data_IF_414098873680
#
_entry.id   IF_414098873680
#
_cell.length_a   1.000
_cell.length_b   1.000
_cell.length_c   1.000
_cell.angle_alpha   90.00
_cell.angle_beta   90.00
_cell.angle_gamma   90.00
#
_symmetry.space_group_name_H-M   'P 1'
#
loop_
_entity.id
_entity.type
_entity.pdbx_description
1 polymer ?
#
# COMPACT_ATOMS: atom_id res chain seq x y z
N UNK A 1 32.33 -45.48 12.39
CA UNK A 1 34.21 -45.42 12.18
C UNK A 1 34.76 -44.18 12.40
N UNK A 2 34.87 -44.07 13.81
CA UNK A 2 36.19 -43.06 14.71
C UNK A 2 35.65 -41.52 14.15
N UNK A 3 35.36 -41.14 15.36
CA UNK A 3 35.28 -39.98 16.91
C UNK A 3 36.63 -39.57 16.29
N UNK A 4 37.16 -38.34 16.32
CA UNK A 4 37.85 -37.66 16.99
C UNK A 4 37.27 -36.49 17.46
N UNK A 5 37.85 -36.62 18.68
CA UNK A 5 37.86 -35.51 19.44
C UNK A 5 39.17 -34.43 19.67
N UNK A 6 39.12 -32.91 19.74
CA UNK A 6 40.37 -32.30 19.78
C UNK A 6 39.88 -31.38 20.79
N UNK A 7 40.69 -30.92 21.71
CA UNK A 7 40.38 -30.46 23.32
C UNK A 7 40.85 -28.75 23.30
N UNK A 8 40.96 -28.42 23.73
CA UNK A 8 40.93 -27.27 24.56
C UNK A 8 42.74 -27.06 25.11
N UNK A 9 43.02 -25.66 24.66
CA UNK A 9 43.93 -25.15 25.98
C UNK A 9 43.57 -23.73 26.48
N UNK A 10 43.00 -23.78 27.64
CA UNK A 10 43.18 -22.34 28.27
C UNK A 10 44.84 -21.75 28.32
N UNK A 11 44.93 -19.95 28.08
CA UNK A 11 46.14 -19.55 28.50
C UNK A 11 45.87 -18.51 29.24
N UNK A 12 46.10 -17.93 30.40
CA UNK A 12 45.71 -16.61 31.09
C UNK A 12 46.74 -16.34 31.23
N UNK A 13 47.16 -14.84 30.72
CA UNK A 13 48.31 -13.96 31.03
C UNK A 13 47.98 -13.34 31.66
N UNK A 14 48.48 -12.92 33.28
CA UNK A 14 48.19 -11.70 34.04
C UNK A 14 49.73 -10.75 33.43
N UNK A 15 49.47 -9.45 33.28
CA UNK A 15 50.76 -8.73 33.66
C UNK A 15 50.35 -7.59 34.22
N UNK A 16 51.31 -7.17 35.20
CA UNK A 16 51.06 -6.86 36.40
C UNK A 16 51.50 -4.86 35.70
N UNK A 17 50.96 -3.69 36.57
CA UNK A 17 51.44 -2.35 36.61
C UNK A 17 53.18 -1.86 37.06
N UNK A 18 53.33 -0.85 36.21
CA UNK A 18 54.56 -0.50 36.64
C UNK A 18 54.08 1.08 36.52
N UNK A 19 53.93 1.72 37.47
CA UNK A 19 53.98 3.52 37.89
C UNK A 19 55.62 3.84 37.76
N UNK A 20 55.74 4.92 37.03
CA UNK A 20 57.22 5.59 37.03
C UNK A 20 57.10 6.97 36.23
N UNK A 21 56.47 8.28 36.38
CA UNK A 21 57.10 9.02 37.32
C UNK A 21 57.64 10.41 36.67
N UNK A 22 57.31 11.82 36.81
CA UNK A 22 57.77 12.98 36.79
C UNK A 22 58.26 13.57 35.56
N UNK A 23 58.61 15.02 35.00
CA UNK A 23 58.61 16.22 35.38
C UNK A 23 58.33 17.13 34.18
N UNK A 24 56.97 17.87 34.24
CA UNK A 24 57.90 19.46 34.04
C UNK A 24 57.63 19.74 32.63
N UNK A 25 57.38 20.40 31.86
CA UNK A 25 57.02 22.04 31.51
C UNK A 25 55.94 22.42 31.03
N UNK A 26 55.00 23.14 31.35
CA UNK A 26 54.07 24.60 30.54
C UNK A 26 54.79 25.30 29.58
N UNK A 27 54.32 25.93 28.61
CA UNK A 27 52.91 26.11 28.15
C UNK A 27 52.60 26.15 26.74
N UNK A 28 51.16 26.25 26.40
CA UNK A 28 50.55 27.15 25.87
C UNK A 28 49.86 26.83 24.41
N UNK A 29 48.71 26.44 24.37
CA UNK A 29 47.75 26.40 23.09
C UNK A 29 45.89 26.28 23.67
N UNK A 30 45.31 26.95 24.25
CA UNK A 30 43.77 26.61 24.61
C UNK A 30 43.48 26.39 23.22
N UNK A 31 42.99 24.91 22.88
CA UNK A 31 42.06 24.39 21.70
C UNK A 31 40.57 24.43 23.05
N UNK A 32 39.79 25.16 22.82
CA UNK A 32 38.92 25.30 22.66
C UNK A 32 38.27 23.39 22.66
N UNK A 33 38.30 22.61 23.30
CA UNK A 33 37.62 21.77 23.74
C UNK A 33 35.90 21.90 23.52
N UNK A 34 34.92 21.93 22.36
CA UNK A 34 33.51 22.23 22.48
C UNK A 34 33.43 20.90 23.17
N UNK A 35 33.04 20.65 24.41
CA UNK A 35 32.36 19.56 24.91
C UNK A 35 31.12 19.27 24.22
N UNK A 36 30.84 18.22 23.47
CA UNK A 36 29.93 17.74 23.08
C UNK A 36 29.36 17.39 24.13
N UNK A 37 27.93 18.09 24.28
CA UNK A 37 26.55 17.48 25.43
C UNK A 37 26.27 16.24 24.38
N UNK A 38 27.07 15.31 25.33
CA UNK A 38 26.69 13.61 25.02
C UNK A 38 25.21 13.61 25.98
N UNK A 39 24.15 14.01 25.41
CA UNK A 39 22.83 13.48 25.48
C UNK A 39 22.73 12.54 25.56
N UNK A 40 21.69 11.67 26.85
CA UNK A 40 21.57 10.53 26.65
C UNK A 40 21.12 9.57 26.15
N UNK A 41 22.19 8.72 25.43
CA UNK A 41 21.75 8.09 24.33
C UNK A 41 20.41 7.14 24.24
N UNK A 42 19.55 7.30 23.39
CA UNK A 42 18.28 6.86 23.39
C UNK A 42 18.09 5.87 22.15
N UNK A 43 17.60 4.34 22.22
CA UNK A 43 17.88 3.40 21.32
C UNK A 43 16.72 3.12 20.69
N UNK A 44 15.82 3.35 19.58
CA UNK A 44 14.60 3.10 19.52
C UNK A 44 14.86 1.33 18.65
N UNK A 45 13.60 0.84 18.85
CA UNK A 45 13.85 -0.78 18.04
C UNK A 45 12.99 -0.42 16.71
N UNK A 46 13.16 -0.38 15.66
CA UNK A 46 12.28 -0.59 14.29
C UNK A 46 12.10 -2.06 13.69
N UNK A 47 11.06 -2.18 12.91
CA UNK A 47 11.01 -3.44 12.25
C UNK A 47 10.13 -3.20 11.27
N UNK A 48 9.96 -3.74 9.81
CA UNK A 48 9.80 -4.18 9.02
C UNK A 48 9.61 -5.60 8.08
N UNK A 49 8.74 -5.77 6.90
CA UNK A 49 8.81 -6.36 5.83
C UNK A 49 9.19 -6.14 4.72
N UNK A 50 9.55 -6.53 3.60
CA UNK A 50 10.03 -6.42 2.55
C UNK A 50 11.09 -7.49 2.02
N UNK A 51 11.04 -6.89 0.74
CA UNK A 51 12.54 -7.62 0.08
C UNK A 51 13.79 -7.19 0.33
N UNK A 52 15.01 -7.59 -0.24
CA UNK A 52 16.31 -7.27 0.41
C UNK A 52 16.67 -5.72 -0.12
N UNK A 53 16.17 -5.28 -1.34
CA UNK A 53 15.85 -3.62 -1.95
C UNK A 53 15.43 -2.99 -0.79
N UNK A 54 14.25 -3.62 -0.23
CA UNK A 54 13.55 -2.53 0.99
C UNK A 54 14.37 -2.74 2.19
N UNK A 55 15.02 -3.35 2.36
CA UNK A 55 16.10 -3.77 3.92
C UNK A 55 16.94 -2.65 3.42
N UNK A 56 18.12 -2.32 2.15
CA UNK A 56 19.06 -2.02 1.86
C UNK A 56 18.55 -0.32 1.80
N UNK A 57 17.60 0.13 1.71
CA UNK A 57 17.25 1.59 1.30
C UNK A 57 16.92 1.85 2.47
N UNK A 58 16.29 1.33 3.64
CA UNK A 58 15.29 1.73 4.46
C UNK A 58 16.55 1.45 5.86
N UNK A 59 17.61 0.45 5.75
CA UNK A 59 18.83 0.45 6.51
C UNK A 59 19.55 2.12 6.34
N UNK A 60 19.74 2.49 5.08
CA UNK A 60 20.57 3.38 4.13
C UNK A 60 19.78 5.04 4.80
N UNK A 61 18.21 5.12 5.02
CA UNK A 61 17.56 6.09 5.61
C UNK A 61 17.79 5.81 6.85
N UNK A 62 17.93 5.05 7.57
CA UNK A 62 18.15 4.85 9.11
C UNK A 62 19.72 5.44 9.42
N UNK A 63 20.88 5.30 9.27
CA UNK A 63 22.45 5.82 8.92
C UNK A 63 21.98 7.00 8.70
N UNK A 64 21.43 7.59 7.64
CA UNK A 64 21.30 8.99 7.26
C UNK A 64 20.68 9.81 8.49
N UNK A 65 19.60 9.28 8.93
CA UNK A 65 18.81 9.36 10.56
C UNK A 65 19.94 10.03 11.51
N UNK A 66 20.21 8.81 11.46
CA UNK A 66 21.96 8.70 12.91
C UNK A 66 22.76 9.70 12.52
N UNK A 67 22.95 9.64 11.23
CA UNK A 67 24.24 10.81 11.44
C UNK A 67 23.93 12.34 11.96
N UNK A 68 22.74 12.66 10.82
CA UNK A 68 21.71 13.98 12.01
C UNK A 68 21.95 13.86 13.79
N UNK A 69 21.64 13.09 13.83
CA UNK A 69 20.99 12.68 15.50
C UNK A 69 22.31 11.84 16.00
N UNK A 70 23.08 12.02 16.25
CA UNK A 70 23.68 11.35 16.81
C UNK A 70 23.64 10.72 18.11
N UNK A 71 23.11 11.20 19.07
CA UNK A 71 21.96 10.51 20.43
C UNK A 71 20.68 9.62 20.52
N UNK A 72 20.71 9.33 18.98
CA UNK A 72 19.77 8.05 18.85
C UNK A 72 20.41 6.90 17.71
N UNK A 73 20.06 6.22 18.07
CA UNK A 73 20.06 4.75 18.22
C UNK A 73 19.27 3.52 17.37
N UNK A 74 18.83 3.22 16.59
CA UNK A 74 17.80 2.28 15.63
C UNK A 74 18.06 0.91 15.70
N UNK A 75 18.16 0.03 16.75
CA UNK A 75 17.91 -1.21 15.83
C UNK A 75 16.91 -1.70 14.66
N UNK A 76 17.43 -2.17 13.89
CA UNK A 76 16.70 -2.50 12.58
C UNK A 76 16.54 -3.91 12.90
N UNK A 77 14.81 -4.29 12.91
CA UNK A 77 14.95 -5.77 12.51
C UNK A 77 14.02 -5.96 11.03
N UNK A 78 14.29 -6.59 10.10
CA UNK A 78 13.10 -7.11 8.91
C UNK A 78 12.95 -8.36 8.84
N UNK A 79 11.87 -8.95 7.70
CA UNK A 79 11.63 -10.49 7.72
C UNK A 79 10.76 -10.14 6.25
N UNK A 80 10.34 -11.43 5.82
CA UNK A 80 9.94 -11.90 4.93
C UNK A 80 8.35 -11.57 5.66
N UNK A 81 7.59 -11.19 4.62
CA UNK A 81 5.95 -10.71 5.27
C UNK A 81 5.66 -11.69 6.42
N UNK A 82 5.58 -13.22 5.82
CA UNK A 82 4.62 -14.43 6.55
C UNK A 82 5.61 -14.10 8.09
N UNK A 83 6.75 -14.24 8.52
CA UNK A 83 7.77 -14.28 9.76
C UNK A 83 7.47 -13.15 9.90
N UNK A 84 7.75 -12.03 9.92
CA UNK A 84 7.20 -10.49 10.08
C UNK A 84 5.80 -10.78 11.22
N UNK A 85 4.65 -11.06 10.64
CA UNK A 85 3.53 -10.94 11.32
C UNK A 85 3.32 -12.22 12.56
N UNK A 86 4.29 -13.52 12.41
CA UNK A 86 4.22 -14.40 13.03
C UNK A 86 5.03 -13.31 14.23
N UNK A 87 5.94 -12.81 14.03
CA UNK A 87 6.72 -12.25 15.00
C UNK A 87 6.41 -11.16 15.96
N UNK A 88 5.38 -10.39 15.22
CA UNK A 88 4.69 -9.21 15.80
C UNK A 88 3.43 -9.93 16.72
N UNK A 89 2.48 -11.14 16.23
CA UNK A 89 1.78 -11.25 17.17
C UNK A 89 2.20 -12.07 17.88
N UNK A 90 3.71 -12.53 18.59
CA UNK A 90 4.00 -12.58 19.48
C UNK A 90 4.77 -11.87 20.16
N UNK A 91 5.25 -10.54 19.91
CA UNK A 91 5.54 -9.37 20.67
C UNK A 91 4.15 -8.86 21.16
N UNK A 92 3.07 -8.99 20.37
CA UNK A 92 1.82 -7.99 20.81
C UNK A 92 1.18 -9.19 22.06
N UNK A 93 1.09 -10.18 22.17
CA UNK A 93 0.76 -11.48 23.43
C UNK A 93 1.89 -10.88 24.21
N UNK A 94 3.12 -10.40 24.31
CA UNK A 94 4.02 -10.37 25.13
C UNK A 94 4.07 -8.75 25.71
N UNK A 95 3.42 -7.98 24.99
CA UNK A 95 3.23 -6.86 25.28
C UNK A 95 4.81 -5.83 25.31
N UNK A 96 5.36 -6.53 24.38
CA UNK A 96 6.58 -6.16 24.10
C UNK A 96 6.85 -5.96 22.42
N UNK A 97 6.19 -5.05 21.76
CA UNK A 97 6.25 -4.25 20.26
C UNK A 97 7.37 -3.58 20.67
N UNK A 98 8.18 -3.78 19.35
CA UNK A 98 9.04 -2.39 18.75
C UNK A 98 8.83 -1.21 18.82
N UNK A 99 9.38 -0.22 19.21
CA UNK A 99 9.02 1.47 19.28
C UNK A 99 8.09 1.36 17.99
N UNK A 100 9.08 1.53 17.07
CA UNK A 100 8.53 1.98 15.40
C UNK A 100 8.15 0.72 14.91
N UNK A 101 6.82 0.20 13.89
CA UNK A 101 6.79 -1.02 13.31
C UNK A 101 5.77 -0.62 12.09
N UNK A 102 6.08 -1.61 11.54
CA UNK A 102 5.27 -1.34 9.67
C UNK A 102 3.75 -2.03 10.02
N UNK A 103 3.11 -1.46 9.20
CA UNK A 103 1.38 -2.50 9.21
C UNK A 103 1.07 -1.88 8.08
N UNK A 104 0.25 -2.30 7.47
CA UNK A 104 -0.55 -2.58 5.84
C UNK A 104 -2.10 -2.38 6.63
N UNK A 105 -2.84 -2.48 5.09
CA UNK A 105 -4.05 -2.92 5.47
C UNK A 105 -4.96 -4.16 6.49
N UNK A 106 -3.72 -4.52 7.13
CA UNK A 106 -4.39 -5.60 8.55
C UNK A 106 -4.12 -4.57 9.81
N UNK A 107 -3.89 -3.35 10.13
CA UNK A 107 -3.76 -2.73 11.23
C UNK A 107 -4.69 -2.45 11.92
N UNK A 108 -6.35 -2.66 12.07
CA UNK A 108 -7.42 -3.34 12.60
C UNK A 108 -7.24 -3.86 13.84
N UNK A 109 -6.70 -5.19 13.66
CA UNK A 109 -6.01 -6.10 14.66
C UNK A 109 -4.87 -5.44 15.38
N UNK A 110 -4.38 -4.64 15.11
CA UNK A 110 -3.49 -4.13 16.41
C UNK A 110 -3.29 -2.49 17.06
N UNK A 111 -4.41 -1.81 16.37
CA UNK A 111 -5.20 -0.50 17.00
C UNK A 111 -4.73 -0.12 18.68
N UNK A 112 -5.09 -1.64 19.41
CA UNK A 112 -4.67 -1.71 21.03
C UNK A 112 -3.45 -1.32 20.98
N UNK A 113 -2.26 -1.72 20.05
CA UNK A 113 -1.13 -1.93 20.74
C UNK A 113 -0.56 -0.34 19.72
N UNK A 114 -1.26 0.73 19.23
CA UNK A 114 -0.78 1.70 18.60
C UNK A 114 -1.02 2.88 19.38
N UNK A 115 0.07 3.62 19.48
CA UNK A 115 -0.20 5.01 19.92
C UNK A 115 -0.76 6.27 19.18
N UNK A 116 -1.45 6.71 19.35
CA UNK A 116 -2.14 7.97 18.13
C UNK A 116 -0.82 9.16 17.92
N UNK A 117 -1.18 9.53 16.86
CA UNK A 117 -0.17 10.07 16.15
C UNK A 117 -0.96 11.71 16.07
N UNK A 118 -1.99 12.15 16.56
CA UNK A 118 -2.73 13.06 16.25
C UNK A 118 -1.90 13.93 17.88
N UNK A 119 -1.36 13.93 18.62
CA UNK A 119 -0.60 14.59 20.03
C UNK A 119 0.44 15.36 19.03
N UNK A 120 1.25 14.75 18.15
CA UNK A 120 2.60 14.93 17.86
C UNK A 120 2.35 15.88 16.27
N UNK A 121 1.05 15.47 15.86
CA UNK A 121 1.01 16.58 14.62
C UNK A 121 0.57 17.49 14.90
N UNK A 122 -0.40 17.59 15.99
CA UNK A 122 -0.72 19.07 16.78
C UNK A 122 0.31 20.11 17.28
N UNK A 123 1.18 19.50 18.09
CA UNK A 123 2.72 19.94 18.70
C UNK A 123 3.73 20.08 17.77
N UNK A 124 3.20 19.46 16.04
CA UNK A 124 4.42 19.88 15.19
C UNK A 124 6.04 19.41 15.39
N UNK A 125 5.28 17.93 16.35
CA UNK A 125 6.92 17.28 15.89
C UNK A 125 6.60 16.22 14.62
N UNK A 126 5.67 15.95 13.93
CA UNK A 126 5.05 15.52 12.75
C UNK A 126 4.35 16.74 11.81
N UNK A 127 5.25 16.97 10.44
CA UNK A 127 4.41 17.99 9.66
C UNK A 127 4.19 17.22 8.51
N UNK A 128 2.14 17.76 8.77
CA UNK A 128 1.32 17.28 7.57
C UNK A 128 1.19 18.59 6.66
N UNK A 129 1.95 19.86 7.03
CA UNK A 129 1.42 20.81 6.21
C UNK A 129 1.44 20.65 4.57
N UNK A 130 2.11 19.77 4.09
CA UNK A 130 1.99 19.34 2.51
C UNK A 130 1.85 18.36 2.02
N UNK A 131 0.92 17.58 2.32
CA UNK A 131 -0.15 16.88 2.01
C UNK A 131 -1.55 17.03 2.27
N UNK A 132 -2.50 16.10 1.47
CA UNK A 132 -3.62 16.27 1.61
C UNK A 132 -4.54 15.23 2.55
N UNK A 133 -5.68 15.86 3.02
CA UNK A 133 -6.64 15.11 3.73
C UNK A 133 -7.07 13.49 3.14
N UNK A 134 -7.10 13.52 1.87
CA UNK A 134 -7.34 12.19 1.35
C UNK A 134 -5.89 11.28 1.38
N UNK A 135 -4.56 11.88 1.81
CA UNK A 135 -3.27 10.86 1.83
C UNK A 135 -3.30 10.93 3.87
N UNK A 136 -3.91 11.73 4.07
CA UNK A 136 -4.18 11.16 5.90
C UNK A 136 -4.98 10.64 6.36
N UNK A 137 -6.10 10.50 5.13
CA UNK A 137 -7.31 9.55 5.83
C UNK A 137 -7.09 7.68 5.84
N UNK A 138 -6.01 7.60 4.77
CA UNK A 138 -5.59 6.57 4.44
C UNK A 138 -4.86 5.46 5.70
N UNK A 139 -4.28 6.23 6.67
CA UNK A 139 -4.47 5.37 7.60
C UNK A 139 -4.93 6.14 9.04
N UNK A 140 -5.98 6.76 9.34
CA UNK A 140 -7.07 6.60 10.43
C UNK A 140 -7.81 5.55 10.64
N UNK A 141 -8.20 5.81 11.48
CA UNK A 141 -8.87 4.75 12.32
C UNK A 141 -10.56 5.14 11.81
N UNK A 142 -11.39 4.31 12.40
CA UNK A 142 -12.92 4.60 11.92
C UNK A 142 -12.92 5.86 13.49
N UNK A 143 -12.45 5.91 13.96
CA UNK A 143 -12.95 7.34 14.92
C UNK A 143 -12.40 8.77 14.29
N UNK A 144 -11.57 8.63 13.31
CA UNK A 144 -10.60 9.66 13.05
C UNK A 144 -9.37 9.77 13.74
N UNK A 145 -8.55 9.04 14.35
CA UNK A 145 -7.71 8.97 14.72
C UNK A 145 -6.22 8.73 13.67
N UNK A 146 -5.66 9.54 14.08
CA UNK A 146 -4.07 9.09 12.99
C UNK A 146 -3.47 8.20 13.50
N UNK A 147 -3.43 7.05 13.52
CA UNK A 147 -2.83 5.88 13.92
C UNK A 147 -1.40 4.94 13.21
N UNK A 148 -0.93 6.24 12.24
CA UNK A 148 0.00 6.04 11.41
C UNK A 148 0.77 7.34 10.24
N UNK A 149 1.63 6.78 9.76
CA UNK A 149 1.32 7.82 8.92
C UNK A 149 2.64 6.94 7.39
N UNK A 150 1.45 7.31 6.45
CA UNK A 150 1.95 5.73 5.21
C UNK A 150 3.17 6.62 4.65
N UNK A 151 4.00 5.49 4.49
CA UNK A 151 5.48 5.66 3.69
C UNK A 151 5.35 5.40 2.25
N UNK A 152 4.40 5.15 1.90
CA UNK A 152 3.84 5.51 0.54
C UNK A 152 2.23 5.28 0.04
N UNK A 153 1.94 5.53 -0.83
CA UNK A 153 0.68 5.12 -1.52
C UNK A 153 0.46 4.68 -2.70
N UNK A 154 -0.71 3.94 -3.20
CA UNK A 154 -1.18 3.23 -4.65
C UNK A 154 -2.14 3.69 -4.60
N UNK A 155 -2.97 3.48 -5.81
CA UNK A 155 -4.07 3.83 -6.41
C UNK A 155 -4.71 2.58 -7.17
N UNK A 156 -6.00 2.08 -7.58
CA UNK A 156 -6.57 1.36 -8.97
C UNK A 156 -7.03 2.26 -9.87
N UNK A 157 -6.18 1.87 -11.13
CA UNK A 157 -6.55 2.21 -12.29
C UNK A 157 -6.81 1.22 -13.21
N UNK A 158 -7.08 1.82 -14.76
CA UNK A 158 -7.51 0.79 -15.90
C UNK A 158 -6.02 1.08 -16.58
N UNK A 159 -5.45 0.21 -16.41
CA UNK A 159 -3.87 0.16 -17.47
C UNK A 159 -4.65 -0.29 -18.88
N UNK A 160 -3.91 0.96 -19.99
CA UNK A 160 -4.13 0.57 -21.16
C UNK A 160 -3.12 0.58 -22.43
N UNK A 161 -3.46 0.49 -23.47
CA UNK A 161 -2.25 0.72 -24.47
C UNK A 161 -3.06 1.67 -25.92
N UNK A 162 -2.71 2.99 -25.52
CA UNK A 162 -3.52 3.58 -26.52
C UNK A 162 -3.27 3.58 -28.15
N UNK A 163 -2.20 2.52 -28.37
CA UNK A 163 -2.06 1.84 -30.07
C UNK A 163 -3.08 1.51 -30.25
N UNK A 164 -3.34 0.33 -29.33
CA UNK A 164 -4.83 -0.40 -29.74
C UNK A 164 -6.08 0.42 -29.24
N UNK A 165 -6.42 0.95 -28.79
CA UNK A 165 -7.23 2.30 -28.98
C UNK A 165 -7.44 2.92 -29.69
N UNK A 166 -6.31 3.43 -30.57
CA UNK A 166 -6.15 4.30 -32.01
C UNK A 166 -6.70 3.40 -33.15
N UNK A 167 -5.78 1.70 -33.15
CA UNK A 167 -6.46 0.97 -34.00
C UNK A 167 -7.60 0.48 -34.33
N UNK A 168 -8.09 0.80 -32.48
CA UNK A 168 -9.82 0.37 -32.95
C UNK A 168 -10.59 1.53 -33.03
N UNK A 169 -10.37 2.43 -33.11
CA UNK A 169 -10.71 3.71 -33.89
C UNK A 169 -11.30 4.45 -32.27
N UNK A 170 -10.79 4.21 -31.04
CA UNK A 170 -11.49 4.56 -29.95
C UNK A 170 -10.56 6.05 -29.53
N UNK A 171 -11.31 6.78 -28.45
CA UNK A 171 -10.59 7.98 -28.41
C UNK A 171 -10.01 7.46 -26.64
N UNK A 172 -8.70 7.94 -26.02
CA UNK A 172 -8.35 7.61 -24.67
C UNK A 172 -9.23 7.54 -23.96
N UNK A 173 -9.70 6.92 -22.66
CA UNK A 173 -9.96 7.19 -21.64
C UNK A 173 -10.15 8.07 -20.85
N UNK A 174 -11.12 8.80 -20.87
CA UNK A 174 -11.21 10.54 -20.28
C UNK A 174 -11.27 10.33 -18.61
N UNK A 175 -11.42 10.91 -17.78
CA UNK A 175 -11.06 11.06 -16.25
C UNK A 175 -12.60 10.40 -15.40
N UNK A 176 -13.88 10.85 -16.39
CA UNK A 176 -14.80 10.78 -15.74
C UNK A 176 -15.64 9.69 -16.51
N UNK A 177 -15.36 8.71 -16.93
CA UNK A 177 -15.92 8.05 -18.09
C UNK A 177 -16.12 7.13 -17.25
N UNK A 178 -17.39 6.03 -18.00
CA UNK A 178 -18.43 5.29 -17.19
C UNK A 178 -18.23 3.69 -17.52
N UNK A 179 -18.80 3.16 -16.45
CA UNK A 179 -18.47 2.30 -16.69
C UNK A 179 -19.62 1.21 -18.37
N UNK A 180 -20.56 2.14 -18.71
CA UNK A 180 -21.23 1.98 -19.83
C UNK A 180 -20.02 2.34 -21.18
N UNK A 181 -19.19 3.49 -20.83
CA UNK A 181 -18.03 3.67 -21.70
C UNK A 181 -16.84 2.28 -21.59
N UNK A 182 -16.58 2.01 -20.34
CA UNK A 182 -15.59 0.89 -20.80
C UNK A 182 -16.05 -0.65 -21.15
N UNK A 183 -17.61 -0.91 -20.47
CA UNK A 183 -18.42 -1.92 -21.74
C UNK A 183 -18.67 -1.61 -22.96
N UNK A 184 -18.50 -0.55 -23.69
CA UNK A 184 -18.43 0.04 -25.22
C UNK A 184 -17.06 -0.52 -25.30
N UNK A 185 -16.33 0.23 -25.18
CA UNK A 185 -14.68 0.13 -25.42
C UNK A 185 -14.27 -1.41 -25.54
N UNK A 186 -14.60 -2.47 -24.61
CA UNK A 186 -14.49 -3.76 -24.96
C UNK A 186 -14.75 -4.42 -25.85
N UNK A 187 -16.28 -4.09 -25.91
CA UNK A 187 -16.84 -5.11 -27.76
C UNK A 187 -16.34 -4.13 -28.45
N UNK A 188 -16.35 -2.87 -28.71
CA UNK A 188 -15.60 -2.36 -30.38
C UNK A 188 -13.53 -3.06 -30.10
N UNK A 189 -13.41 -3.00 -29.21
CA UNK A 189 -12.11 -3.66 -29.46
C UNK A 189 -11.84 -4.92 -29.94
N UNK A 190 -12.53 -5.53 -29.57
CA UNK A 190 -13.36 -6.98 -29.75
C UNK A 190 -13.81 -7.30 -31.12
N UNK A 191 -14.50 -6.55 -31.65
CA UNK A 191 -15.27 -6.46 -32.77
C UNK A 191 -14.17 -5.89 -34.16
N UNK A 192 -12.95 -4.63 -33.56
CA UNK A 192 -12.35 -4.48 -34.79
C UNK A 192 -10.89 -5.18 -34.11
N UNK A 193 -10.63 -5.74 -33.54
CA UNK A 193 -9.14 -6.53 -33.25
C UNK A 193 -9.31 -7.69 -33.14
N UNK A 194 -10.26 -8.50 -32.36
CA UNK A 194 -10.28 -9.38 -32.31
C UNK A 194 -9.73 -10.03 -30.92
N UNK A 195 -8.89 -8.99 -30.06
CA UNK A 195 -8.51 -9.56 -28.99
C UNK A 195 -9.86 -9.08 -27.79
N UNK A 196 -9.55 -9.27 -26.31
CA UNK A 196 -9.82 -9.09 -25.59
C UNK A 196 -9.96 -7.29 -25.17
N UNK A 197 -11.31 -7.03 -25.20
CA UNK A 197 -11.15 -5.57 -24.65
C UNK A 197 -10.19 -5.07 -23.50
N UNK A 198 -10.33 -5.64 -22.06
CA UNK A 198 -10.25 -5.96 -20.66
C UNK A 198 -9.45 -7.59 -20.46
N UNK A 199 -7.98 -7.36 -20.10
CA UNK A 199 -7.26 -8.67 -19.36
C UNK A 199 -8.46 -9.05 -17.97
N UNK A 200 -8.31 -8.62 -17.13
CA UNK A 200 -8.74 -9.33 -15.78
C UNK A 200 -9.71 -7.27 -15.14
N UNK A 201 -10.19 -8.03 -13.89
CA UNK A 201 -10.65 -6.57 -13.11
C UNK A 201 -10.54 -7.63 -11.27
N UNK A 202 -10.31 -6.46 -10.86
CA UNK A 202 -10.82 -7.40 -8.98
C UNK A 202 -12.64 -7.20 -8.98
N UNK A 203 -13.10 -7.87 -9.08
CA UNK A 203 -14.01 -8.22 -9.12
C UNK A 203 -14.78 -7.53 -7.66
N UNK A 204 -14.36 -7.92 -6.76
CA UNK A 204 -14.90 -7.31 -5.24
C UNK A 204 -14.41 -5.81 -5.15
N UNK A 205 -13.53 -5.85 -5.67
CA UNK A 205 -13.70 -4.45 -5.24
C UNK A 205 -14.23 -3.31 -6.54
N UNK A 206 -14.00 -3.85 -7.88
CA UNK A 206 -14.65 -3.10 -9.14
C UNK A 206 -16.42 -3.36 -9.12
N UNK A 207 -16.76 -4.16 -8.15
CA UNK A 207 -18.03 -5.00 -7.95
C UNK A 207 -19.15 -4.95 -7.08
N UNK A 208 -18.64 -4.67 -5.74
CA UNK A 208 -18.67 -4.76 -4.36
C UNK A 208 -18.76 -3.44 -3.95
N UNK A 209 -17.20 -3.16 -3.11
CA UNK A 209 -16.94 -1.82 -2.21
C UNK A 209 -17.14 -0.72 -3.36
N UNK A 210 -16.49 -0.52 -4.34
CA UNK A 210 -16.69 0.72 -5.47
C UNK A 210 -18.11 0.59 -5.87
N UNK A 211 -19.22 -0.55 -5.99
CA UNK A 211 -20.33 -0.49 -6.31
C UNK A 211 -20.94 0.08 -5.45
N UNK A 212 -20.97 -0.43 -4.43
CA UNK A 212 -21.74 0.37 -3.25
C UNK A 212 -21.37 1.94 -2.80
N UNK A 213 -20.20 2.46 -2.84
CA UNK A 213 -20.03 4.11 -3.31
C UNK A 213 -19.61 4.15 -3.89
N UNK A 214 -20.14 4.08 -5.40
CA UNK A 214 -20.17 4.73 -6.55
C UNK A 214 -22.10 4.93 -6.77
N UNK A 215 -22.76 4.21 -6.26
CA UNK A 215 -24.20 4.07 -6.11
C UNK A 215 -24.89 5.57 -5.09
N UNK A 216 -24.32 5.80 -4.32
CA UNK A 216 -24.51 7.17 -3.41
C UNK A 216 -23.21 7.83 -2.63
N UNK A 217 -22.99 9.09 -2.58
CA UNK A 217 -21.84 9.39 -2.29
C UNK A 217 -21.56 9.10 -0.78
N UNK A 218 -20.55 8.69 -0.21
CA UNK A 218 -20.28 8.44 1.28
C UNK A 218 -20.66 7.10 1.63
N UNK A 219 -21.37 6.41 0.69
CA UNK A 219 -21.98 5.33 1.37
C UNK A 219 -20.38 3.85 1.00
N UNK A 220 -20.88 2.52 1.85
CA UNK A 220 -20.29 1.91 2.05
C UNK A 220 -20.64 0.45 1.55
N UNK A 221 -20.11 -0.27 1.60
CA UNK A 221 -20.29 -1.96 1.25
C UNK A 221 -20.29 -2.46 2.93
N UNK A 222 -19.76 -2.64 3.50
CA UNK A 222 -19.09 -2.28 4.84
C UNK A 222 -19.62 -1.71 6.16
N UNK A 223 -20.28 -1.64 7.04
CA UNK A 223 -20.49 -0.51 8.33
C UNK A 223 -19.19 -0.17 8.39
N UNK A 224 -19.29 1.18 8.85
CA UNK A 224 -18.35 2.17 9.99
C UNK A 224 -17.35 1.28 11.16
N UNK A 225 -19.04 0.90 11.69
CA UNK A 225 -18.85 0.31 13.05
C UNK A 225 -18.48 -1.35 12.75
N UNK A 226 -17.76 -2.18 11.70
CA UNK A 226 -17.61 -3.17 11.42
C UNK A 226 -18.32 -4.59 12.17
N UNK A 227 -19.65 -4.04 11.98
CA UNK A 227 -20.43 -5.07 12.84
C UNK A 227 -21.81 -6.05 11.71
N UNK A 228 -21.31 -5.36 10.55
CA UNK A 228 -22.56 -5.37 9.56
C UNK A 228 -21.97 -4.97 7.58
N UNK A 229 -22.85 -5.34 6.98
CA UNK A 229 -22.83 -4.58 6.09
C UNK A 229 -23.99 -3.29 6.01
N UNK A 230 -23.83 -2.03 5.01
CA UNK A 230 -24.61 -1.15 4.65
C UNK A 230 -25.24 -1.53 3.55
N UNK A 231 -24.91 -1.64 2.50
CA UNK A 231 -25.80 -2.13 1.18
C UNK A 231 -26.92 -3.28 1.73
N UNK A 232 -28.00 -2.64 1.39
CA UNK A 232 -29.24 -3.91 1.45
C UNK A 232 -30.00 -4.33 -0.33
N UNK A 233 -29.61 -3.60 -1.23
CA UNK A 233 -30.12 -3.40 -2.25
C UNK A 233 -29.24 -4.58 -3.15
N UNK A 234 -29.65 -5.56 -3.78
CA UNK A 234 -28.92 -6.39 -4.79
C UNK A 234 -28.70 -5.65 -6.13
N UNK A 235 -29.60 -4.79 -6.53
CA UNK A 235 -29.89 -4.37 -7.52
C UNK A 235 -28.07 -3.66 -8.08
N UNK A 236 -27.64 -2.71 -7.61
CA UNK A 236 -25.94 -2.24 -8.18
C UNK A 236 -25.39 -3.67 -8.44
N UNK A 237 -25.14 -4.49 -7.83
CA UNK A 237 -23.92 -5.80 -8.02
C UNK A 237 -24.80 -6.69 -8.90
N UNK A 238 -25.74 -6.92 -8.80
CA UNK A 238 -26.62 -7.66 -10.10
C UNK A 238 -26.36 -7.04 -11.33
N UNK A 239 -26.02 -5.44 -11.25
CA UNK A 239 -26.05 -4.41 -12.93
C UNK A 239 -24.67 -5.15 -13.17
N UNK A 240 -23.78 -5.28 -12.59
CA UNK A 240 -22.08 -5.22 -12.70
C UNK A 240 -22.09 -6.73 -13.02
N UNK A 241 -22.86 -7.45 -12.57
CA UNK A 241 -22.48 -9.45 -12.98
C UNK A 241 -22.86 -9.64 -14.18
N UNK A 242 -23.73 -8.78 -14.09
CA UNK A 242 -24.42 -8.98 -16.02
C UNK A 242 -24.14 -8.39 -16.76
N UNK A 243 -23.23 -7.07 -16.24
CA UNK A 243 -22.47 -6.76 -16.97
C UNK A 243 -21.14 -7.83 -17.74
N UNK A 244 -20.41 -8.32 -16.84
CA UNK A 244 -19.05 -9.14 -17.19
C UNK A 244 -19.95 -10.26 -17.96
N UNK A 245 -21.05 -11.09 -17.81
CA UNK A 245 -21.70 -11.90 -17.80
C UNK A 245 -21.95 -11.71 -19.74
N UNK A 246 -22.18 -10.34 -20.12
CA UNK A 246 -22.22 -9.96 -21.26
C UNK A 246 -21.40 -9.90 -21.99
N UNK A 247 -20.46 -8.92 -21.65
CA UNK A 247 -19.21 -9.36 -22.10
C UNK A 247 -17.80 -10.43 -22.34
N UNK A 248 -18.53 -11.49 -21.27
CA UNK A 248 -18.09 -12.76 -21.37
C UNK A 248 -18.39 -13.64 -22.53
N UNK A 249 -20.01 -13.46 -22.68
CA UNK A 249 -20.76 -14.58 -23.75
C UNK A 249 -20.48 -13.49 -25.10
N UNK A 250 -19.65 -12.55 -25.35
CA UNK A 250 -19.71 -11.70 -26.29
C UNK A 250 -17.86 -12.00 -27.32
N UNK A 251 -17.18 -12.49 -25.77
CA UNK A 251 -16.23 -13.14 -25.79
C UNK A 251 -14.96 -11.50 -25.64
N UNK A 252 -15.58 -10.69 -25.43
CA UNK A 252 -15.06 -9.20 -25.11
C UNK A 252 -14.26 -8.99 -23.85
N UNK A 253 -14.54 -10.16 -23.09
CA UNK A 253 -13.84 -10.09 -21.54
C UNK A 253 -13.62 -11.87 -21.31
N UNK A 254 -12.23 -12.36 -20.80
CA UNK A 254 -12.00 -13.68 -20.66
C UNK A 254 -12.54 -14.40 -19.09
N UNK A 255 -13.15 -15.38 -19.82
CA UNK A 255 -13.80 -16.24 -18.61
C UNK A 255 -12.79 -16.67 -17.46
N UNK A 256 -13.65 -17.35 -16.58
CA UNK A 256 -12.93 -17.15 -15.29
C UNK A 256 -11.63 -18.48 -15.31
N UNK A 257 -12.41 -19.32 -16.34
CA UNK A 257 -10.53 -20.30 -16.87
C UNK A 257 -9.74 -19.60 -17.28
N UNK A 258 -9.84 -18.54 -17.92
CA UNK A 258 -8.71 -18.21 -18.47
C UNK A 258 -8.25 -17.00 -18.14
N UNK A 259 -8.71 -16.27 -17.53
CA UNK A 259 -7.87 -15.39 -16.14
C UNK A 259 -7.00 -15.89 -15.01
N UNK A 260 -8.06 -17.03 -14.48
CA UNK A 260 -6.82 -18.59 -13.95
C UNK A 260 -5.37 -18.50 -14.09
N UNK A 261 -5.28 -18.48 -15.44
CA UNK A 261 -3.78 -18.91 -16.63
C UNK A 261 -2.90 -17.87 -16.37
N UNK A 262 -3.44 -16.56 -15.92
CA UNK A 262 -2.49 -15.33 -15.29
C UNK A 262 -1.82 -15.52 -14.08
N UNK A 263 -0.63 -16.18 -14.44
CA UNK A 263 -0.25 -16.08 -13.16
C UNK A 263 0.86 -15.07 -12.43
N UNK A 264 0.95 -14.14 -13.59
CA UNK A 264 2.17 -13.33 -12.91
C UNK A 264 1.95 -11.82 -14.00
N UNK A 265 2.58 -10.47 -13.74
CA UNK A 265 2.30 -9.48 -15.00
C UNK A 265 2.82 -10.12 -16.26
N UNK A 266 4.19 -10.97 -16.40
CA UNK A 266 4.17 -11.08 -17.69
C UNK A 266 3.25 -11.87 -18.72
N UNK A 267 2.67 -12.40 -17.82
CA UNK A 267 1.11 -13.58 -18.48
C UNK A 267 0.41 -12.44 -18.77
N UNK A 268 0.02 -11.07 -18.22
CA UNK A 268 -1.41 -10.61 -17.97
C UNK A 268 -1.35 -10.41 -19.66
N UNK A 269 -2.75 -10.84 -20.52
CA UNK A 269 -3.16 -10.30 -21.63
C UNK A 269 -3.01 -8.70 -22.10
N UNK A 270 -2.84 -8.15 -21.23
CA UNK A 270 -2.23 -6.31 -21.79
C UNK A 270 -0.62 -6.45 -21.82
N UNK A 271 -0.10 -7.42 -21.39
CA UNK A 271 1.11 -7.78 -21.45
C UNK A 271 1.46 -8.24 -23.32
N UNK A 272 0.87 -9.45 -23.23
CA UNK A 272 0.82 -10.48 -24.34
C UNK A 272 0.32 -9.68 -25.39
N UNK A 273 -0.59 -8.67 -25.62
CA UNK A 273 -0.75 -7.93 -26.23
C UNK A 273 -2.34 -8.58 -26.94
N UNK A 274 -2.53 -9.34 -25.96
CA UNK A 274 -4.33 -10.50 -26.50
C UNK A 274 -5.37 -9.44 -25.37
N UNK A 275 -5.52 -8.40 -24.83
CA UNK A 275 -6.48 -7.20 -24.31
C UNK A 275 -5.72 -5.73 -24.49
N UNK A 276 -6.70 -4.83 -24.40
CA UNK A 276 -6.10 -3.47 -24.90
C UNK A 276 -5.98 -2.81 -23.44
N UNK A 277 -6.54 -3.36 -22.16
CA UNK A 277 -7.03 -2.93 -21.31
C UNK A 277 -6.44 -3.85 -19.84
N UNK A 278 -5.79 -3.85 -18.56
CA UNK A 278 -5.91 -4.37 -18.03
C UNK A 278 -6.18 -3.64 -16.44
N UNK A 279 -6.97 -4.35 -15.36
CA UNK A 279 -6.81 -3.67 -14.03
C UNK A 279 -5.50 -3.69 -13.09
N UNK A 280 -4.86 -2.72 -13.11
CA UNK A 280 -3.83 -2.86 -11.85
C UNK A 280 -3.89 -1.83 -10.45
N UNK A 281 -2.61 -1.95 -9.55
CA UNK A 281 -2.59 -1.20 -8.93
C UNK A 281 -1.46 -0.35 -9.21
N UNK A 282 -1.38 1.15 -9.21
CA UNK A 282 -0.32 1.77 -9.57
C UNK A 282 0.66 1.75 -9.59
N UNK A 283 1.65 0.59 -8.88
CA UNK A 283 2.57 0.33 -8.81
C UNK A 283 3.26 -0.54 -9.67
N UNK A 284 2.08 -1.59 -10.45
CA UNK A 284 2.32 -2.36 -11.43
C UNK A 284 2.86 -1.98 -12.82
N UNK A 285 2.41 -0.35 -12.92
CA UNK A 285 2.64 0.00 -14.14
C UNK A 285 3.87 -0.05 -14.58
N UNK A 286 4.58 -0.04 -14.00
CA UNK A 286 5.85 0.34 -14.21
C UNK A 286 6.42 -1.36 -15.05
N UNK A 287 6.16 -1.96 -13.87
CA UNK A 287 6.31 -3.43 -14.65
C UNK A 287 5.81 -3.91 -16.27
N UNK A 288 4.27 -3.41 -15.80
CA UNK A 288 3.52 -3.69 -17.39
C UNK A 288 4.30 -3.58 -18.58
N UNK A 289 4.30 -1.73 -18.05
CA UNK A 289 5.58 -1.16 -19.16
C UNK A 289 6.77 -1.81 -20.11
N UNK A 290 7.76 -2.53 -18.62
CA UNK A 290 9.23 -2.88 -18.93
C UNK A 290 8.51 -4.62 -19.61
N UNK A 291 7.75 -5.07 -19.63
CA UNK A 291 7.36 -6.21 -19.52
C UNK A 291 6.94 -6.58 -21.13
N UNK A 292 6.11 -5.31 -21.59
CA UNK A 292 5.18 -5.15 -22.72
C UNK A 292 5.92 -4.37 -24.04
N UNK A 293 7.33 -4.19 -23.65
CA UNK A 293 7.95 -2.77 -23.91
C UNK A 293 7.41 -2.02 -24.78
N UNK A 294 5.90 -2.10 -24.51
CA UNK A 294 5.07 -0.66 -25.34
C UNK A 294 4.65 0.35 -24.37
N UNK A 295 4.03 1.72 -25.23
CA UNK A 295 3.34 2.70 -24.24
C UNK A 295 2.62 2.74 -23.59
N UNK A 296 2.20 2.23 -22.10
CA UNK A 296 1.04 1.57 -21.51
C UNK A 296 0.87 3.35 -20.96
N UNK A 297 -0.26 3.58 -20.71
CA UNK A 297 -0.84 4.40 -19.65
C UNK A 297 -1.65 3.73 -18.58
N UNK A 298 -2.37 4.84 -17.63
CA UNK A 298 -3.13 4.70 -16.70
C UNK A 298 -4.46 5.13 -16.64
N UNK A 299 -5.93 5.29 -16.75
CA UNK A 299 -6.48 5.98 -16.85
C UNK A 299 -7.52 5.55 -15.23
N UNK A 300 -8.09 6.54 -14.23
CA UNK A 300 -9.18 6.46 -13.50
C UNK A 300 -10.24 5.03 -13.68
N UNK A 301 -10.59 4.28 -12.79
CA UNK A 301 -11.55 3.36 -12.74
C UNK A 301 -13.11 4.06 -13.25
N UNK A 302 -13.79 3.13 -14.00
CA UNK A 302 -14.59 4.12 -14.01
C UNK A 302 -15.47 4.50 -12.84
N UNK A 303 -16.42 5.33 -13.70
CA UNK A 303 -17.20 5.55 -12.71
C UNK A 303 -18.73 5.15 -12.68
N UNK A 304 -20.14 4.70 -11.99
CA UNK A 304 -21.35 4.36 -12.29
C UNK A 304 -21.99 5.73 -13.47
N UNK A 305 -21.69 7.29 -13.05
CA UNK A 305 -22.48 7.97 -13.99
C UNK A 305 -21.25 8.87 -14.24
N UNK A 306 -21.42 9.90 -15.20
CA UNK A 306 -20.57 11.04 -15.31
C UNK A 306 -20.65 11.95 -14.38
N UNK A 307 -19.66 12.66 -13.93
CA UNK A 307 -19.54 13.46 -12.40
C UNK A 307 -20.04 12.99 -11.37
N UNK A 308 -20.61 11.67 -11.37
CA UNK A 308 -20.76 11.15 -9.81
C UNK A 308 -19.62 10.53 -9.04
N UNK A 309 -19.83 9.87 -7.78
CA UNK A 309 -18.80 9.28 -7.22
C UNK A 309 -17.89 8.42 -7.15
N UNK A 310 -16.73 8.87 -7.23
CA UNK A 310 -15.33 7.97 -8.14
C UNK A 310 -15.09 6.96 -7.15
N UNK A 311 -15.69 6.42 -6.03
CA UNK A 311 -15.73 5.24 -5.59
C UNK A 311 -14.53 4.70 -4.84
N UNK A 312 -13.31 5.27 -4.94
CA UNK A 312 -12.57 5.16 -4.72
C UNK A 312 -11.14 6.21 -4.24
N UNK A 313 -10.49 6.15 -3.46
CA UNK A 313 -9.44 7.07 -3.42
C UNK A 313 -7.98 6.47 -3.44
N UNK A 314 -6.95 7.15 -3.21
CA UNK A 314 -5.67 6.70 -2.82
C UNK A 314 -5.57 5.70 -1.11
N UNK A 315 -4.96 4.47 -1.44
CA UNK A 315 -4.65 3.82 -0.20
C UNK A 315 -3.03 3.99 0.17
N UNK A 316 -2.83 3.67 1.84
CA UNK A 316 -1.57 3.24 1.82
C UNK A 316 -1.22 2.09 1.75
N UNK A 317 -0.14 1.89 0.77
CA UNK A 317 1.03 0.41 0.63
C UNK A 317 1.09 0.14 2.20
N UNK A 318 1.84 0.83 2.79
CA UNK A 318 2.30 0.51 4.12
C UNK A 318 2.49 1.68 5.22
N UNK A 319 2.04 1.60 6.77
CA UNK A 319 2.38 2.75 7.07
C UNK A 319 3.48 2.41 8.35
N UNK A 320 3.86 3.34 8.87
CA UNK A 320 4.64 3.12 10.18
C UNK A 320 4.13 3.83 11.87
N UNK A 321 3.43 3.24 12.55
CA UNK A 321 2.92 3.70 13.89
C UNK A 321 4.43 3.34 14.52
N UNK A 322 3.46 3.76 15.71
CA UNK A 322 4.56 4.17 17.48
C UNK A 322 3.97 3.13 18.18
N UNK A 323 4.33 2.33 18.88
CA UNK A 323 3.79 1.42 19.93
C UNK A 323 3.68 1.93 21.10
N UNK A 324 2.06 1.80 21.92
CA UNK A 324 1.51 2.46 22.81
C UNK A 324 2.41 2.02 24.20
N UNK A 325 3.45 1.21 23.94
CA UNK A 325 4.25 0.75 25.00
C UNK A 325 5.99 1.06 25.17
N UNK A 326 5.94 1.98 23.57
CA UNK A 326 7.04 2.25 23.79
C UNK A 326 7.63 3.67 24.54
N UNK A 327 8.87 3.73 25.11
CA UNK A 327 9.27 4.71 26.12
C UNK A 327 9.98 6.06 25.08
N UNK A 328 10.32 5.82 24.22
CA UNK A 328 11.04 7.03 23.31
C UNK A 328 9.78 7.61 21.87
N UNK A 329 8.63 7.68 22.30
CA UNK A 329 7.63 7.72 21.59
C UNK A 329 8.04 9.36 20.78
N UNK A 330 8.12 10.17 21.57
CA UNK A 330 8.72 11.36 21.09
C UNK A 330 9.74 11.31 19.81
N UNK A 331 10.68 10.62 20.17
CA UNK A 331 12.30 10.19 19.40
C UNK A 331 11.34 9.52 18.02
N UNK A 332 10.49 8.93 18.38
CA UNK A 332 9.92 7.52 17.33
C UNK A 332 9.17 8.68 16.37
N UNK A 333 8.33 9.53 17.19
CA UNK A 333 7.70 10.05 16.19
C UNK A 333 8.22 11.44 15.00
N UNK A 334 9.65 11.84 15.96
CA UNK A 334 10.22 12.53 15.10
C UNK A 334 11.31 11.74 13.78
N UNK A 335 11.28 10.50 13.87
CA UNK A 335 11.80 9.68 13.00
C UNK A 335 10.74 9.42 11.88
N UNK A 336 9.74 8.84 12.21
CA UNK A 336 8.88 8.92 11.53
C UNK A 336 8.60 10.32 10.65
N UNK A 337 8.60 11.42 10.94
CA UNK A 337 8.49 12.91 10.31
C UNK A 337 9.51 12.78 9.75
N UNK A 338 10.87 12.66 10.09
CA UNK A 338 12.20 12.73 9.14
C UNK A 338 11.76 11.40 7.56
N UNK A 339 11.19 10.10 8.19
CA UNK A 339 11.24 8.90 7.38
C UNK A 339 10.45 9.77 5.82
N UNK A 340 8.71 10.15 6.58
CA UNK A 340 8.04 10.38 5.60
C UNK A 340 8.23 12.33 4.53
N UNK A 341 9.27 13.12 5.44
CA UNK A 341 9.13 14.30 5.42
C UNK A 341 11.20 14.69 4.40
N UNK A 342 11.97 14.14 4.74
CA UNK A 342 13.04 14.32 4.53
C UNK A 342 13.38 14.14 2.74
N UNK A 343 13.80 14.89 1.74
CA UNK A 343 13.97 14.25 0.59
C UNK A 343 14.91 13.77 0.09
N UNK A 344 16.05 13.56 0.98
CA UNK A 344 17.40 12.35 0.81
C UNK A 344 16.54 11.36 0.93
N UNK A 345 16.45 11.21 2.36
CA UNK A 345 15.73 9.96 2.84
C UNK A 345 14.61 9.24 1.60
N UNK A 346 14.15 10.00 0.91
CA UNK A 346 12.96 9.94 -0.15
C UNK A 346 13.59 9.04 -1.34
N UNK A 347 14.82 10.12 -1.78
CA UNK A 347 15.58 9.59 -2.65
C UNK A 347 16.30 8.37 -2.68
N UNK A 348 17.12 8.49 -1.39
CA UNK A 348 17.04 6.53 -0.89
C UNK A 348 16.54 5.81 -1.40
N UNK A 349 14.82 5.60 -0.96
CA UNK A 349 13.73 5.20 -0.54
C UNK A 349 13.10 5.42 -2.44
N UNK A 350 13.42 6.07 -3.30
CA UNK A 350 13.03 5.82 -4.43
C UNK A 350 11.67 5.27 -4.78
N UNK A 351 10.95 5.82 -4.54
CA UNK A 351 9.23 5.06 -4.28
C UNK A 351 8.77 3.54 -4.25
N UNK A 352 10.02 2.78 -4.12
CA UNK A 352 9.97 1.43 -3.42
C UNK A 352 9.02 0.99 -2.91
N UNK A 353 8.27 1.79 -1.58
CA UNK A 353 7.23 1.89 -0.78
C UNK A 353 5.91 2.49 -1.43
N UNK A 354 6.11 2.80 -2.71
CA UNK A 354 4.89 3.38 -3.62
C UNK A 354 5.06 5.08 -3.51
N UNK A 355 3.99 5.62 -3.72
CA UNK A 355 4.02 7.33 -3.82
C UNK A 355 4.24 8.21 -3.18
N UNK A 356 4.89 8.68 -2.10
CA UNK A 356 4.84 9.46 -1.07
C UNK A 356 3.97 10.27 -0.80
N UNK A 357 3.47 10.43 0.56
CA UNK A 357 2.62 11.17 0.77
C UNK A 357 2.23 12.68 0.53
N UNK A 358 3.61 13.11 0.87
CA UNK A 358 4.21 14.72 0.55
C UNK A 358 4.89 15.61 -0.41
N UNK A 359 3.74 16.62 -0.82
CA UNK A 359 4.08 16.95 -1.99
C UNK A 359 5.38 17.11 -3.08
N UNK A 360 5.40 18.10 -1.79
CA UNK A 360 7.12 17.87 -2.31
C UNK A 360 8.23 17.20 -2.49
N UNK A 361 8.21 16.15 -1.15
CA UNK A 361 8.66 14.85 -1.51
C UNK A 361 8.25 14.24 -3.40
N UNK A 362 7.34 14.11 -3.24
CA UNK A 362 6.60 13.84 -4.38
C UNK A 362 7.54 14.18 -6.00
N UNK A 363 7.33 15.86 -5.51
CA UNK A 363 7.99 16.70 -6.52
C UNK A 363 9.55 16.21 -6.54
N UNK A 364 10.67 15.78 -5.86
CA UNK A 364 12.00 15.83 -5.71
C UNK A 364 12.47 14.64 -6.39
N UNK A 365 11.42 13.40 -6.27
CA UNK A 365 11.71 12.32 -6.36
C UNK A 365 11.24 12.02 -7.58
N UNK A 366 9.75 12.13 -8.41
CA UNK A 366 9.41 12.25 -9.32
C UNK A 366 11.18 13.03 -10.55
N UNK A 367 11.10 13.77 -9.92
CA UNK A 367 12.61 14.24 -10.95
C UNK A 367 13.27 13.23 -11.09
N UNK A 368 13.45 12.11 -10.61
CA UNK A 368 14.83 11.24 -10.53
C UNK A 368 13.92 9.97 -11.31
N UNK A 369 12.61 9.73 -11.62
CA UNK A 369 12.21 8.88 -12.04
C UNK A 369 12.17 8.50 -13.50
N UNK A 370 12.26 7.03 -14.24
CA UNK A 370 12.02 6.93 -15.14
C UNK A 370 10.81 7.29 -16.16
N UNK A 371 10.09 6.97 -17.35
CA UNK A 371 9.45 7.93 -17.89
C UNK A 371 8.14 6.98 -17.26
N UNK A 372 7.95 5.39 -16.93
CA UNK A 372 7.29 4.16 -16.52
C UNK A 372 7.07 4.93 -14.93
N UNK A 373 7.71 5.49 -14.10
CA UNK A 373 7.83 6.00 -12.83
C UNK A 373 6.98 7.24 -12.72
N UNK A 374 7.08 8.41 -13.55
CA UNK A 374 6.75 9.15 -13.56
C UNK A 374 5.09 9.49 -13.70
N UNK A 375 4.34 8.49 -14.86
CA UNK A 375 3.58 8.13 -15.03
C UNK A 375 2.76 7.85 -13.49
N UNK A 376 3.06 6.83 -13.13
CA UNK A 376 2.62 6.14 -11.92
C UNK A 376 2.20 7.41 -10.71
N UNK A 377 3.78 8.54 -10.24
CA UNK A 377 3.24 9.39 -9.68
C UNK A 377 2.13 10.48 -9.91
N UNK A 378 2.17 10.87 -11.26
CA UNK A 378 1.31 11.68 -11.74
C UNK A 378 -0.42 10.88 -11.88
N UNK A 379 -0.19 9.84 -11.84
CA UNK A 379 -1.35 9.21 -11.45
C UNK A 379 -2.18 9.28 -10.38
N UNK A 380 -1.27 9.05 -9.07
CA UNK A 380 -1.59 9.14 -7.90
C UNK A 380 -1.72 10.16 -7.24
N UNK A 381 -0.73 10.78 -7.21
CA UNK A 381 -1.12 12.27 -7.43
C UNK A 381 -2.75 12.97 -7.64
N UNK A 382 -3.03 12.92 -9.28
CA UNK A 382 -3.99 13.19 -9.71
C UNK A 382 -5.46 12.46 -9.11
N UNK A 383 -5.58 11.11 -8.95
CA UNK A 383 -6.49 10.73 -7.78
C UNK A 383 -6.29 11.37 -6.50
N UNK A 384 -5.29 11.73 -5.78
CA UNK A 384 -5.58 11.85 -4.55
C UNK A 384 -5.73 13.55 -4.46
N UNK A 385 -5.77 14.26 -5.58
CA UNK A 385 -6.23 15.59 -5.44
C UNK A 385 -8.03 15.60 -6.04
N UNK A 386 -8.70 14.35 -6.17
CA UNK A 386 -10.29 14.24 -6.17
C UNK A 386 -10.83 14.59 -5.51
N UNK A 387 -12.13 15.01 -5.19
CA UNK A 387 -12.56 15.25 -4.06
C UNK A 387 -12.97 14.60 -2.96
N UNK A 388 -12.29 14.54 -1.61
CA UNK A 388 -12.75 13.45 -0.90
C UNK A 388 -13.77 12.87 -0.86
N UNK A 389 -14.09 11.57 -0.86
CA UNK A 389 -15.26 10.69 -0.45
C UNK A 389 -14.97 9.64 0.60
N UNK A 390 -15.74 9.86 1.55
CA UNK A 390 -15.63 8.77 2.83
C UNK A 390 -16.01 7.46 2.31
N UNK A 391 -15.42 6.70 2.01
CA UNK A 391 -15.00 5.06 1.21
C UNK A 391 -14.46 4.50 1.69
N UNK A 392 -13.08 4.98 2.53
CA UNK A 392 -12.22 4.61 3.42
C UNK A 392 -13.04 3.64 4.54
N UNK A 393 -13.51 2.68 4.63
CA UNK A 393 -13.96 1.87 5.73
C UNK A 393 -12.52 0.79 6.25
N UNK A 394 -11.98 0.76 7.18
CA UNK A 394 -11.52 -0.46 7.20
C UNK A 394 -12.24 -1.48 7.62
N UNK A 395 -11.62 -2.60 6.90
CA UNK A 395 -12.55 -3.59 6.17
C UNK A 395 -12.66 -4.56 7.55
N UNK A 396 -13.77 -5.30 7.95
CA UNK A 396 -13.88 -6.21 8.81
C UNK A 396 -13.57 -7.57 8.86
N UNK A 397 -13.21 -8.54 9.79
CA UNK A 397 -12.64 -9.92 9.90
C UNK A 397 -13.31 -10.99 8.98
N UNK A 398 -14.65 -10.87 8.62
CA UNK A 398 -15.34 -11.69 7.80
C UNK A 398 -15.37 -11.01 6.34
N UNK A 399 -14.18 -10.14 6.04
CA UNK A 399 -14.15 -9.36 4.62
C UNK A 399 -13.51 -10.63 3.18
N UNK A 400 -12.28 -11.46 4.14
CA UNK A 400 -12.06 -12.52 3.11
C UNK A 400 -12.98 -13.68 2.72
N UNK A 401 -13.59 -13.74 3.72
CA UNK A 401 -14.74 -15.28 3.24
C UNK A 401 -15.96 -14.70 2.17
N UNK A 402 -16.20 -13.33 2.35
CA UNK A 402 -17.41 -12.18 1.67
C UNK A 402 -16.54 -12.23 0.37
N UNK A 403 -15.22 -12.10 0.33
CA UNK A 403 -14.94 -12.03 -1.37
C UNK A 403 -14.27 -13.56 -2.25
N UNK A 404 -14.05 -14.43 -1.09
CA UNK A 404 -13.96 -15.48 -1.75
C UNK A 404 -15.02 -16.27 -2.01
N UNK A 405 -16.24 -16.10 -1.22
CA UNK A 405 -17.88 -16.37 -1.70
C UNK A 405 -18.15 -15.58 -2.98
N UNK A 406 -17.88 -14.50 -3.20
CA UNK A 406 -18.11 -13.54 -4.25
C UNK A 406 -17.57 -14.28 -5.56
N UNK A 407 -16.22 -14.58 -5.17
CA UNK A 407 -15.36 -14.81 -6.35
C UNK A 407 -15.98 -16.39 -7.30
N UNK A 408 -16.78 -17.20 -6.12
CA UNK A 408 -17.20 -18.40 -6.66
C UNK A 408 -18.22 -18.14 -7.13
N UNK A 409 -19.51 -16.91 -7.44
CA UNK A 409 -20.76 -16.32 -7.80
C UNK A 409 -20.60 -16.03 -8.81
N UNK A 410 -18.85 -15.02 -9.69
CA UNK A 410 -18.95 -14.38 -10.43
C UNK A 410 -18.58 -15.74 -11.50
N UNK A 411 -17.91 -16.38 -10.79
CA UNK A 411 -17.64 -17.46 -12.04
C UNK A 411 -19.01 -18.09 -12.51
N UNK A 412 -19.58 -18.90 -11.40
CA UNK A 412 -20.84 -19.40 -11.45
C UNK A 412 -21.80 -18.48 -12.91
N UNK A 413 -21.75 -17.21 -12.38
CA UNK A 413 -22.81 -15.97 -13.37
C UNK A 413 -22.01 -16.21 -14.68
N UNK A 414 -20.71 -16.12 -15.03
CA UNK A 414 -20.09 -16.72 -16.24
C UNK A 414 -20.07 -17.52 -16.78
N UNK A 415 -19.92 -18.92 -16.31
CA UNK A 415 -20.53 -20.11 -16.99
C UNK A 415 -22.61 -19.99 -16.81
N UNK A 416 -23.03 -18.96 -15.90
CA UNK A 416 -24.58 -19.36 -16.42
C UNK A 416 -25.38 -20.16 -15.53
N UNK A 417 -24.44 -20.65 -14.61
CA UNK A 417 -24.71 -21.72 -13.44
C UNK A 417 -26.31 -20.47 -12.26
N UNK A 418 -25.92 -19.67 -12.24
CA UNK A 418 -26.69 -18.77 -11.26
C UNK A 418 -26.56 -17.68 -12.26
N UNK A 419 -28.40 -16.79 -12.16
CA UNK A 419 -28.66 -15.48 -12.88
C UNK A 419 -27.69 -14.24 -11.61
N UNK A 420 -27.24 -13.13 -12.43
CA UNK A 420 -26.93 -11.72 -12.02
C UNK A 420 -27.27 -11.53 -10.45
N UNK A 421 -28.84 -11.38 -10.56
CA UNK A 421 -30.13 -11.39 -9.81
C UNK A 421 -29.59 -11.78 -8.23
N UNK A 422 -29.59 -13.53 -8.89
CA UNK A 422 -29.66 -14.66 -7.78
C UNK A 422 -28.29 -14.19 -7.14
N UNK A 423 -26.81 -14.34 -7.78
CA UNK A 423 -26.13 -13.82 -7.33
C UNK A 423 -25.07 -12.59 -6.57
N UNK A 424 -26.29 -11.46 -6.73
CA UNK A 424 -26.21 -10.79 -6.19
C UNK A 424 -26.87 -10.62 -4.73
N UNK A 425 -28.12 -11.25 -4.46
CA UNK A 425 -28.63 -11.50 -3.47
C UNK A 425 -28.21 -12.93 -2.04
N UNK A 426 -27.33 -13.70 -3.08
CA UNK A 426 -26.93 -14.66 -2.43
C UNK A 426 -25.55 -14.02 -1.56
N UNK A 427 -24.60 -12.79 -3.02
CA UNK A 427 -23.95 -12.00 -1.74
C UNK A 427 -24.42 -11.37 -0.75
N UNK A 428 -25.33 -10.72 -0.45
CA UNK A 428 -25.89 -10.27 0.79
C UNK A 428 -26.31 -10.67 1.68
N UNK A 429 -26.81 -11.54 1.76
CA UNK A 429 -27.70 -13.42 2.59
C UNK A 429 -26.26 -13.64 3.04
N UNK A 430 -25.38 -14.21 2.19
CA UNK A 430 -24.24 -14.31 2.93
C UNK A 430 -23.28 -13.00 3.59
N UNK A 431 -23.08 -12.28 2.94
CA UNK A 431 -22.53 -10.69 3.88
C UNK A 431 -23.19 -10.88 5.56
N UNK A 432 -24.39 -10.92 5.48
CA UNK A 432 -25.28 -10.72 6.62
C UNK A 432 -25.17 -11.58 7.15
N UNK A 433 -24.84 -13.11 7.24
CA UNK A 433 -24.92 -14.41 7.88
C UNK A 433 -23.09 -14.08 8.71
N UNK A 434 -22.28 -13.41 8.00
CA UNK A 434 -21.24 -13.54 8.45
C UNK A 434 -21.05 -12.03 9.89
N UNK A 435 -21.91 -11.72 10.46
CA UNK A 435 -21.77 -10.59 11.55
C UNK A 435 -23.30 -11.14 12.68
N UNK A 436 -24.14 -12.22 12.08
CA UNK A 436 -24.87 -12.99 13.24
C UNK A 436 -23.92 -14.06 14.17
N UNK A 437 -23.84 -12.92 14.96
CA UNK A 437 -23.07 -14.12 16.43
C UNK A 437 -23.94 -13.54 17.42
#
# INVERSE_FOLDING_TARGET
MKIKKLTALFLSGLMTFSLAGCSGSKPSASAETVSKDTGKQITLRMAWWGSQTRHDATNKVIELYESQNPNVHIEAEFYDFDSYFTKLDTLVAADDVWDIFQLGGNFPKYIKNIEPLDGYIKDGIINTSDTTENFLATTKDNNGSQIGLSIGTNTYGIAYDPELFQKAGLAEPENDWTWDDWKKDCITIKEKLGIYGSSKIDHFIAGVTMRASQTKKDANFFKKTNDGIESEDPAPFADYLKMIKELTDDGAYPDAGAIKEIKDIEGDYLVTGDAAMTWVSSNQVSSIVHASGRNIKIAPVPRLTKNGPYGMGVQSSQQLCISRNSKAKEEAAKFINFFVNDIEANKILNGERGVPIMSKVREAVVSQADDSGKIIYDFVDKIGNFPKEDSNVISPDPKAEIEDQYKLLIEKVQYGDVSPEDAAKQLLDFSKSKFQH
#
